data_IF_517772055542
#
_entry.id   IF_517772055542
#
_cell.length_a   1.000
_cell.length_b   1.000
_cell.length_c   1.000
_cell.angle_alpha   90.00
_cell.angle_beta   90.00
_cell.angle_gamma   90.00
#
_symmetry.space_group_name_H-M   'P 1'
#
loop_
_entity.id
_entity.type
_entity.pdbx_description
1 polymer ?
#
# COMPACT_ATOMS: atom_id res chain seq x y z
N UNK A 1 -29.09 34.17 -3.11
CA UNK A 1 -28.53 33.19 -3.37
C UNK A 1 -28.37 32.34 -1.92
N UNK A 2 -29.04 30.99 -2.03
CA UNK A 2 -28.50 30.16 -1.04
C UNK A 2 -26.84 29.99 -0.84
N UNK A 3 -26.36 29.48 0.22
CA UNK A 3 -24.85 28.71 -0.26
C UNK A 3 -24.92 27.61 -0.86
N UNK A 4 -23.72 27.23 -1.94
CA UNK A 4 -23.56 26.03 -2.29
C UNK A 4 -23.20 25.30 -1.61
N UNK A 5 -24.15 24.16 -0.83
CA UNK A 5 -23.72 22.94 -0.43
C UNK A 5 -22.56 22.08 -0.64
N UNK A 6 -21.61 22.35 -0.29
CA UNK A 6 -20.38 21.54 -0.88
C UNK A 6 -21.04 19.90 -0.77
N UNK A 7 -20.48 19.54 -2.07
CA UNK A 7 -21.33 18.16 -2.70
C UNK A 7 -19.81 17.20 -1.38
N UNK A 8 -20.42 16.73 -0.49
CA UNK A 8 -19.61 15.70 0.41
C UNK A 8 -18.94 15.18 -0.82
N UNK A 9 -17.57 15.56 -0.70
CA UNK A 9 -16.56 14.34 -1.84
C UNK A 9 -17.23 13.40 -0.77
N UNK A 10 -17.17 11.82 -2.17
CA UNK A 10 -17.29 10.73 -1.38
C UNK A 10 -16.29 9.90 -1.77
N UNK A 11 -15.24 10.39 -1.25
CA UNK A 11 -14.36 9.77 -0.54
C UNK A 11 -14.88 9.03 0.60
N UNK A 12 -15.96 9.55 1.03
CA UNK A 12 -16.26 8.72 2.87
C UNK A 12 -16.74 7.47 2.51
N UNK A 13 -16.36 6.30 1.61
CA UNK A 13 -17.11 5.04 1.58
C UNK A 13 -16.46 4.34 0.58
N UNK A 14 -15.10 4.58 0.67
CA UNK A 14 -13.75 3.19 0.61
C UNK A 14 -14.88 1.87 1.75
N UNK A 15 -15.48 0.87 0.38
CA UNK A 15 -15.93 0.04 1.06
C UNK A 15 -14.77 -0.11 1.91
N UNK A 16 -15.06 -0.96 3.09
CA UNK A 16 -14.23 -1.38 4.68
C UNK A 16 -12.76 -1.87 3.72
N UNK A 17 -12.11 -1.22 3.99
CA UNK A 17 -10.59 -1.26 3.24
C UNK A 17 -10.04 -2.43 4.01
N UNK A 18 -10.19 -3.90 3.02
CA UNK A 18 -9.65 -4.85 3.58
C UNK A 18 -8.34 -4.99 3.52
N UNK A 19 -7.61 -4.35 2.69
CA UNK A 19 -5.87 -3.73 2.87
C UNK A 19 -6.00 -2.98 3.97
N UNK A 20 -6.35 -2.23 4.81
CA UNK A 20 -6.16 -1.16 6.01
C UNK A 20 -6.67 -2.17 7.00
N UNK A 21 -7.81 -3.08 7.31
CA UNK A 21 -7.75 -4.21 8.04
C UNK A 21 -6.47 -4.98 8.09
N UNK A 22 -6.08 -5.79 6.81
CA UNK A 22 -4.66 -6.63 6.88
C UNK A 22 -3.76 -5.80 7.32
N UNK A 23 -3.30 -4.25 7.27
CA UNK A 23 -2.49 -3.45 7.55
C UNK A 23 -2.24 -3.30 9.28
N UNK A 24 -3.61 -3.56 9.71
CA UNK A 24 -3.96 -3.43 11.06
C UNK A 24 -4.14 -4.88 12.23
N UNK A 25 -3.74 -5.96 11.31
CA UNK A 25 -4.00 -7.35 12.18
C UNK A 25 -2.80 -7.31 13.29
N UNK A 26 -3.54 -7.38 14.18
CA UNK A 26 -2.48 -7.44 15.60
C UNK A 26 -1.26 -8.63 15.31
N UNK A 27 0.08 -8.05 15.96
CA UNK A 27 1.46 -8.38 15.77
C UNK A 27 1.99 -8.61 14.07
N UNK A 28 1.35 -7.98 13.20
CA UNK A 28 2.04 -7.57 12.14
C UNK A 28 1.77 -8.37 10.98
N UNK A 29 1.22 -9.87 11.40
CA UNK A 29 1.22 -10.68 10.42
C UNK A 29 0.29 -10.50 9.42
N UNK A 30 -0.82 -9.78 9.13
CA UNK A 30 -1.12 -8.99 7.60
C UNK A 30 0.07 -7.93 7.05
N UNK A 31 0.80 -7.60 7.55
CA UNK A 31 1.67 -6.51 6.82
C UNK A 31 2.58 -7.64 6.44
N UNK A 32 3.05 -8.99 7.11
CA UNK A 32 4.00 -9.69 6.43
C UNK A 32 3.53 -10.90 5.19
N UNK A 33 2.22 -10.68 5.64
CA UNK A 33 1.62 -11.55 4.63
C UNK A 33 1.66 -10.70 3.21
N UNK A 34 1.62 -9.57 2.97
CA UNK A 34 1.48 -8.57 1.66
C UNK A 34 2.71 -8.45 0.82
N UNK A 35 4.03 -7.85 2.46
CA UNK A 35 5.21 -8.29 1.63
C UNK A 35 5.50 -9.48 1.10
N UNK A 36 5.13 -10.57 1.56
CA UNK A 36 5.90 -11.80 1.13
C UNK A 36 4.75 -12.06 -0.59
N UNK A 37 3.42 -11.63 -0.51
CA UNK A 37 2.59 -11.37 -1.48
C UNK A 37 3.11 -10.49 -2.63
N UNK A 38 3.87 -9.51 -2.14
CA UNK A 38 4.42 -8.70 -3.02
C UNK A 38 5.82 -9.00 -3.47
N UNK A 39 6.32 -9.74 -2.53
CA UNK A 39 8.01 -10.28 -2.61
C UNK A 39 7.61 -11.31 -3.88
N UNK A 40 6.60 -12.32 -3.96
CA UNK A 40 6.21 -13.18 -5.32
C UNK A 40 5.66 -12.91 -6.28
N UNK A 41 4.73 -11.70 -6.01
CA UNK A 41 4.36 -10.74 -7.67
C UNK A 41 5.73 -10.26 -8.25
N UNK A 42 6.66 -9.51 -7.76
CA UNK A 42 7.74 -9.05 -8.30
C UNK A 42 8.80 -10.40 -8.51
N UNK A 43 8.98 -11.26 -7.98
CA UNK A 43 9.71 -12.06 -8.41
C UNK A 43 9.44 -12.98 -10.49
N UNK A 44 7.86 -13.13 -9.49
CA UNK A 44 6.92 -13.66 -11.20
C UNK A 44 7.21 -12.57 -11.93
N UNK A 45 7.16 -11.07 -11.91
CA UNK A 45 7.33 -10.34 -12.97
C UNK A 45 8.41 -9.87 -13.63
N UNK A 46 9.50 -10.41 -12.84
CA UNK A 46 10.75 -10.20 -12.84
C UNK A 46 11.50 -11.26 -13.97
N UNK A 47 10.78 -12.71 -13.71
CA UNK A 47 10.66 -13.67 -14.56
C UNK A 47 10.17 -13.60 -16.14
N UNK A 48 9.18 -13.19 -15.70
CA UNK A 48 8.18 -12.63 -17.34
C UNK A 48 8.63 -11.71 -17.97
N UNK A 49 9.72 -10.75 -17.48
CA UNK A 49 10.31 -9.57 -17.95
C UNK A 49 11.74 -9.65 -19.11
N UNK A 50 12.15 -11.22 -18.48
CA UNK A 50 13.76 -11.68 -19.33
C UNK A 50 12.95 -12.44 -20.96
N UNK A 51 11.80 -12.53 -20.87
CA UNK A 51 11.16 -12.85 -21.92
C UNK A 51 9.90 -12.26 -22.87
N UNK A 52 10.10 -10.94 -21.84
CA UNK A 52 8.95 -10.22 -22.83
C UNK A 52 10.06 -9.02 -24.27
N UNK A 53 8.81 -9.20 -25.08
CA UNK A 53 9.01 -8.32 -26.27
C UNK A 53 9.63 -7.12 -25.83
N UNK A 54 10.61 -6.16 -26.26
CA UNK A 54 11.38 -4.75 -26.32
C UNK A 54 10.42 -3.74 -25.83
N UNK A 55 9.33 -4.06 -26.56
CA UNK A 55 7.90 -2.83 -26.40
C UNK A 55 7.34 -2.51 -24.57
N UNK A 56 7.53 -4.05 -24.42
CA UNK A 56 6.79 -4.55 -23.00
C UNK A 56 7.65 -4.28 -21.53
N UNK A 57 8.46 -4.36 -22.08
CA UNK A 57 10.38 -4.18 -20.86
C UNK A 57 9.72 -3.07 -20.25
N UNK A 58 9.60 -1.88 -21.21
CA UNK A 58 9.75 -0.80 -20.41
C UNK A 58 8.40 -0.62 -19.00
N UNK A 59 7.17 -1.01 -19.56
CA UNK A 59 5.90 -0.97 -18.39
C UNK A 59 5.90 -1.91 -18.03
N UNK A 60 6.79 -3.36 -17.61
CA UNK A 60 7.26 -3.96 -16.72
C UNK A 60 8.24 -4.17 -15.90
N UNK A 61 9.38 -2.86 -15.83
CA UNK A 61 9.90 -2.51 -15.25
C UNK A 61 9.32 -1.33 -14.31
N UNK A 62 8.66 -0.69 -14.98
CA UNK A 62 7.75 0.55 -14.30
C UNK A 62 6.71 -0.56 -12.84
N UNK A 63 6.27 -1.16 -13.30
CA UNK A 63 5.43 -1.64 -12.77
C UNK A 63 6.14 -2.71 -11.38
N UNK A 64 7.38 -3.15 -11.93
CA UNK A 64 8.05 -4.04 -10.83
C UNK A 64 8.84 -2.88 -9.60
N UNK A 65 8.80 -1.71 -10.03
CA UNK A 65 9.38 -0.94 -9.30
C UNK A 65 8.66 -0.01 -8.44
N UNK A 66 7.06 0.05 -9.56
CA UNK A 66 5.78 0.60 -8.24
C UNK A 66 5.71 -1.10 -7.09
N UNK A 67 5.90 -2.04 -7.28
CA UNK A 67 5.41 -2.46 -6.84
C UNK A 67 6.91 -2.97 -5.52
N UNK A 68 7.84 -2.53 -6.15
CA UNK A 68 8.86 -2.33 -4.83
C UNK A 68 9.04 -1.40 -4.12
N UNK A 69 8.37 0.15 -4.42
CA UNK A 69 8.07 0.92 -3.54
C UNK A 69 6.98 0.81 -2.74
N UNK A 70 5.67 0.04 -3.26
CA UNK A 70 4.42 -0.76 -2.47
C UNK A 70 5.06 -1.17 -1.32
N UNK A 71 6.05 -1.97 -1.48
CA UNK A 71 6.36 -2.89 -0.28
C UNK A 71 7.50 -2.54 0.74
N UNK A 72 8.09 -1.32 0.09
CA UNK A 72 8.76 -0.81 1.27
C UNK A 72 7.53 0.07 2.15
N UNK A 73 6.45 0.71 1.31
CA UNK A 73 5.49 1.90 2.10
C UNK A 73 5.25 0.37 3.34
N UNK A 74 4.53 -0.69 2.80
CA UNK A 74 4.11 -1.34 3.95
C UNK A 74 5.04 -1.65 5.25
N UNK A 75 6.53 -2.80 4.70
CA UNK A 75 7.42 -2.65 5.48
C UNK A 75 7.57 -1.74 6.80
N UNK A 76 7.33 -0.22 6.14
CA UNK A 76 7.42 0.92 6.85
C UNK A 76 6.45 1.18 7.64
N UNK A 77 4.72 0.72 7.67
CA UNK A 77 4.04 1.23 8.01
C UNK A 77 3.93 0.98 9.83
N UNK A 78 4.39 -0.15 10.52
CA UNK A 78 4.58 -0.12 11.49
C UNK A 78 5.11 0.89 12.22
N UNK A 79 5.91 2.05 11.52
CA UNK A 79 6.58 2.74 12.09
C UNK A 79 5.83 4.00 12.48
N UNK A 80 4.79 4.41 11.21
CA UNK A 80 3.76 5.21 11.66
C UNK A 80 2.80 4.59 12.62
N UNK A 81 2.28 3.73 13.08
CA UNK A 81 1.63 3.75 13.94
C UNK A 81 2.69 4.06 15.25
N UNK A 82 3.40 3.43 15.25
CA UNK A 82 4.32 3.61 16.86
C UNK A 82 4.52 5.44 16.95
N UNK A 83 4.62 5.69 15.91
CA UNK A 83 4.89 7.26 16.03
C UNK A 83 3.43 7.95 16.13
N UNK A 84 1.96 7.45 16.27
CA UNK A 84 0.58 8.30 16.16
C UNK A 84 0.32 7.72 17.46
N UNK A 85 1.31 6.98 18.62
CA UNK A 85 0.60 6.17 19.91
C UNK A 85 1.17 6.95 20.32
N UNK A 86 3.10 6.94 20.16
CA UNK A 86 3.78 8.10 21.29
C UNK A 86 3.41 9.82 21.04
N UNK A 87 2.52 10.17 20.22
CA UNK A 87 2.26 11.42 19.93
C UNK A 87 0.77 11.33 20.67
N UNK A 88 0.18 10.48 21.01
CA UNK A 88 -1.16 10.47 22.06
C UNK A 88 -0.40 10.46 23.43
N UNK A 89 0.34 9.57 24.10
CA UNK A 89 1.03 9.76 25.18
C UNK A 89 1.82 11.04 25.75
N UNK A 90 2.52 11.66 24.83
CA UNK A 90 3.20 12.78 25.44
C UNK A 90 2.10 14.14 25.30
N UNK A 91 0.83 14.11 25.14
CA UNK A 91 -0.03 14.45 25.71
C UNK A 91 -0.93 14.59 26.36
N UNK A 92 -0.93 13.62 27.29
CA UNK A 92 -1.31 13.11 28.76
C UNK A 92 -0.66 13.55 29.87
#
# INVERSE_FOLDING_TARGET
MPPETAVKSTLGACADLLLEQRLDEGGGAGRAAIVAQLTDEIAALSQVLQSAAPALQRELILLVECLRAARQVVERSANFTNARDNRKESRS
#
